data_IF_208583753511
#
_entry.id   IF_208583753511
#
_cell.length_a   1.000
_cell.length_b   1.000
_cell.length_c   1.000
_cell.angle_alpha   90.00
_cell.angle_beta   90.00
_cell.angle_gamma   90.00
#
_symmetry.space_group_name_H-M   'P 1'
#
loop_
_entity.id
_entity.type
_entity.pdbx_description
1 polymer ?
#
# COMPACT_ATOMS: atom_id res chain seq x y z
N UNK A 1 7.06 -28.92 22.18
CA UNK A 1 8.03 -29.01 22.85
C UNK A 1 9.02 -27.70 22.60
N UNK A 2 8.56 -26.91 23.38
CA UNK A 2 9.43 -25.48 23.17
C UNK A 2 10.70 -26.09 23.09
N UNK A 3 11.63 -25.59 22.07
CA UNK A 3 13.15 -25.91 22.07
C UNK A 3 13.99 -24.76 23.06
N UNK A 4 14.87 -25.32 23.60
CA UNK A 4 15.75 -24.33 24.74
C UNK A 4 16.62 -24.54 24.03
N UNK A 5 17.62 -23.92 24.29
CA UNK A 5 19.23 -23.76 23.77
C UNK A 5 19.78 -24.58 25.28
N UNK A 6 21.45 -25.34 25.45
CA UNK A 6 22.06 -25.24 26.16
C UNK A 6 22.39 -24.24 27.02
N UNK A 7 22.17 -24.16 28.20
CA UNK A 7 22.28 -23.11 29.05
C UNK A 7 24.20 -22.64 29.32
N UNK A 8 24.21 -22.20 30.23
CA UNK A 8 26.03 -21.97 30.97
C UNK A 8 26.08 -22.95 31.59
N UNK A 9 25.08 -23.53 32.58
CA UNK A 9 25.18 -24.49 33.75
C UNK A 9 25.44 -25.68 33.20
N UNK A 10 24.65 -25.98 32.24
CA UNK A 10 24.27 -27.38 32.07
C UNK A 10 25.50 -27.51 30.72
N UNK A 11 26.01 -26.79 30.36
CA UNK A 11 27.48 -26.87 28.95
C UNK A 11 28.91 -27.07 30.17
N UNK A 12 28.79 -26.51 32.06
CA UNK A 12 29.54 -27.14 32.78
C UNK A 12 29.23 -28.34 33.22
N UNK A 13 28.13 -28.90 33.07
CA UNK A 13 28.08 -30.43 33.67
C UNK A 13 28.25 -31.40 32.50
N UNK A 14 28.45 -30.79 31.22
CA UNK A 14 28.94 -31.40 30.05
C UNK A 14 30.31 -31.79 30.12
N UNK A 15 31.20 -30.90 30.06
CA UNK A 15 32.13 -30.69 30.80
C UNK A 15 33.12 -31.51 31.78
N UNK A 16 32.32 -31.38 32.98
CA UNK A 16 32.76 -32.20 33.97
C UNK A 16 32.22 -33.72 33.58
N UNK A 17 31.14 -34.40 32.93
CA UNK A 17 31.04 -35.60 33.07
C UNK A 17 31.57 -36.25 31.92
N UNK A 18 31.98 -35.35 30.87
CA UNK A 18 32.58 -35.73 29.80
C UNK A 18 34.53 -36.08 30.26
N UNK A 19 34.83 -35.30 31.12
CA UNK A 19 36.56 -35.32 31.77
C UNK A 19 36.24 -36.44 32.39
N UNK A 20 35.03 -37.13 33.07
CA UNK A 20 34.72 -38.03 33.90
C UNK A 20 34.52 -39.49 32.81
N UNK A 21 34.47 -39.33 31.62
CA UNK A 21 34.54 -40.40 30.35
C UNK A 21 33.32 -40.68 30.88
N UNK A 22 32.18 -40.24 30.50
CA UNK A 22 30.78 -40.52 30.60
C UNK A 22 30.42 -40.72 28.97
N UNK A 23 29.47 -41.65 28.37
CA UNK A 23 28.86 -41.11 27.16
C UNK A 23 28.03 -40.44 26.84
N UNK A 24 27.76 -40.17 25.90
CA UNK A 24 26.76 -38.62 25.11
C UNK A 24 25.56 -39.53 25.53
N UNK A 25 25.51 -40.59 25.84
CA UNK A 25 23.79 -41.16 26.23
C UNK A 25 23.40 -40.63 27.62
N UNK A 26 24.61 -40.78 28.32
CA UNK A 26 24.63 -40.99 29.85
C UNK A 26 24.52 -39.27 30.25
N UNK A 27 25.09 -38.58 29.47
CA UNK A 27 25.10 -37.34 30.02
C UNK A 27 24.35 -36.54 29.15
N UNK A 28 23.17 -36.68 28.53
CA UNK A 28 21.83 -36.57 27.68
C UNK A 28 20.54 -37.05 28.38
N UNK A 29 21.17 -38.03 29.57
CA UNK A 29 19.68 -38.80 30.61
C UNK A 29 20.30 -37.71 31.93
N UNK A 30 20.96 -37.27 32.29
CA UNK A 30 21.61 -36.73 33.17
C UNK A 30 20.95 -35.28 32.63
N UNK A 31 21.12 -34.62 31.91
CA UNK A 31 20.40 -33.30 31.46
C UNK A 31 19.03 -33.33 31.29
N UNK A 32 18.22 -34.57 30.96
CA UNK A 32 16.85 -34.19 30.30
C UNK A 32 16.98 -33.35 29.47
N UNK A 33 17.95 -34.32 28.11
CA UNK A 33 18.39 -33.65 26.74
C UNK A 33 18.36 -34.79 25.75
N UNK A 34 18.38 -34.69 24.38
CA UNK A 34 18.29 -35.54 23.64
C UNK A 34 19.61 -36.00 23.34
N UNK A 35 20.12 -37.15 22.86
CA UNK A 35 22.12 -37.69 23.22
C UNK A 35 22.21 -36.51 21.69
N UNK A 36 21.31 -36.46 20.44
CA UNK A 36 21.69 -35.44 19.42
C UNK A 36 22.23 -33.82 19.67
N UNK A 37 21.77 -33.35 21.03
CA UNK A 37 22.40 -32.44 20.80
C UNK A 37 23.14 -32.26 21.97
N UNK A 38 23.45 -33.05 22.37
CA UNK A 38 24.41 -33.77 23.21
C UNK A 38 25.93 -33.62 22.19
N UNK A 39 25.54 -34.43 21.58
CA UNK A 39 26.55 -34.68 20.20
C UNK A 39 26.63 -33.61 19.29
N UNK A 40 26.05 -33.02 18.73
CA UNK A 40 26.12 -31.84 17.69
C UNK A 40 26.58 -30.78 19.15
N UNK A 41 26.29 -30.80 20.14
CA UNK A 41 27.14 -29.99 21.37
C UNK A 41 28.47 -29.85 21.37
N UNK A 42 29.11 -31.21 21.36
CA UNK A 42 30.54 -31.67 21.98
C UNK A 42 30.78 -31.60 20.26
N UNK A 43 30.72 -31.76 19.26
CA UNK A 43 31.48 -32.14 17.96
C UNK A 43 31.31 -30.14 17.30
N UNK A 44 30.71 -29.39 17.99
CA UNK A 44 30.57 -28.08 17.50
C UNK A 44 31.59 -26.86 18.73
N UNK A 45 32.09 -27.60 19.26
CA UNK A 45 33.11 -26.81 20.77
C UNK A 45 34.01 -27.96 21.10
N UNK A 46 34.48 -28.68 20.97
CA UNK A 46 35.79 -29.79 21.08
C UNK A 46 36.61 -29.47 20.02
N UNK A 47 37.35 -28.71 21.12
CA UNK A 47 38.68 -28.15 19.85
C UNK A 47 40.34 -28.99 20.49
N UNK A 48 40.65 -29.97 19.73
CA UNK A 48 41.51 -31.04 19.84
C UNK A 48 40.66 -31.98 20.31
N UNK A 49 41.07 -32.40 21.94
CA UNK A 49 40.65 -33.78 22.66
C UNK A 49 39.93 -33.10 24.04
N UNK A 50 39.81 -31.84 24.02
CA UNK A 50 38.85 -30.92 25.19
C UNK A 50 37.77 -30.33 24.89
N UNK A 51 36.85 -30.60 25.54
CA UNK A 51 35.43 -29.72 25.94
C UNK A 51 35.77 -28.81 26.86
N UNK A 52 35.65 -27.69 26.63
CA UNK A 52 35.73 -26.41 27.41
C UNK A 52 34.38 -25.73 27.46
N UNK A 53 33.63 -25.26 28.85
CA UNK A 53 32.46 -25.24 29.15
C UNK A 53 32.21 -23.62 28.36
N UNK A 54 33.15 -22.81 28.96
CA UNK A 54 33.16 -21.38 28.92
C UNK A 54 33.79 -21.16 26.96
N UNK A 55 34.36 -22.02 26.45
CA UNK A 55 34.66 -21.51 24.78
C UNK A 55 33.66 -21.61 24.32
N UNK A 56 32.73 -22.85 24.56
CA UNK A 56 31.50 -23.25 24.00
C UNK A 56 30.58 -22.35 24.20
N UNK A 57 30.48 -21.68 25.59
CA UNK A 57 29.65 -20.68 25.57
C UNK A 57 30.11 -19.26 24.36
N UNK A 58 31.43 -18.91 24.89
CA UNK A 58 31.54 -17.79 23.23
C UNK A 58 31.18 -18.24 22.37
N UNK A 59 31.45 -19.68 21.51
CA UNK A 59 31.22 -19.83 20.58
C UNK A 59 29.54 -20.08 20.00
N UNK A 60 28.81 -20.19 21.42
CA UNK A 60 27.23 -20.56 20.77
C UNK A 60 26.88 -18.84 20.89
N UNK A 61 27.45 -17.84 21.96
CA UNK A 61 26.95 -16.62 21.59
C UNK A 61 27.57 -15.62 20.31
N UNK A 62 28.67 -15.87 19.71
CA UNK A 62 29.24 -15.74 18.58
C UNK A 62 28.51 -16.03 17.35
N UNK A 63 27.91 -17.33 17.96
CA UNK A 63 27.01 -18.17 16.67
C UNK A 63 25.32 -17.50 16.48
N UNK A 64 25.34 -16.74 17.61
CA UNK A 64 24.00 -16.29 17.67
C UNK A 64 23.88 -14.61 17.34
N UNK A 65 24.88 -13.77 17.73
CA UNK A 65 24.72 -12.66 17.11
C UNK A 65 24.74 -12.16 15.57
N UNK A 66 25.48 -13.36 14.29
CA UNK A 66 24.92 -13.17 13.13
C UNK A 66 23.20 -13.33 12.90
N UNK A 67 22.84 -14.20 13.95
CA UNK A 67 21.47 -14.38 13.96
C UNK A 67 20.28 -13.51 14.30
N UNK A 68 21.18 -12.59 15.24
CA UNK A 68 19.98 -11.53 15.74
C UNK A 68 19.73 -10.30 14.56
N UNK A 69 18.67 -10.66 13.83
CA UNK A 69 18.01 -9.22 12.99
C UNK A 69 18.48 -8.20 13.29
N UNK A 70 19.32 -7.54 12.78
CA UNK A 70 19.84 -6.00 12.91
C UNK A 70 18.45 -5.52 13.33
N UNK A 71 18.52 -4.62 14.28
CA UNK A 71 17.45 -3.79 14.67
C UNK A 71 17.46 -2.43 13.58
N UNK A 72 16.70 -2.16 12.62
CA UNK A 72 16.74 -1.88 11.80
C UNK A 72 16.13 -0.06 11.58
N UNK A 73 15.60 -0.08 12.61
CA UNK A 73 14.94 0.95 13.26
C UNK A 73 16.34 1.84 13.73
N UNK A 74 17.41 1.13 13.91
CA UNK A 74 18.64 2.09 14.46
C UNK A 74 19.05 3.13 13.46
N UNK A 75 18.75 2.38 12.33
CA UNK A 75 19.53 3.05 10.68
C UNK A 75 18.72 4.24 10.67
N UNK A 76 19.08 5.49 11.22
CA UNK A 76 18.77 6.60 10.79
C UNK A 76 17.99 7.00 9.59
N UNK A 77 18.75 6.68 8.46
CA UNK A 77 18.11 7.11 7.11
C UNK A 77 17.02 5.98 6.85
N UNK A 78 16.86 4.71 7.33
CA UNK A 78 15.80 3.77 6.91
C UNK A 78 14.35 4.33 7.65
N UNK A 79 15.23 4.87 9.10
CA UNK A 79 14.14 5.39 10.19
C UNK A 79 13.15 6.32 9.65
N UNK A 80 13.85 7.72 8.65
CA UNK A 80 13.91 9.22 8.85
C UNK A 80 12.70 8.81 7.24
N UNK A 81 13.52 7.51 6.48
CA UNK A 81 12.74 7.62 5.28
C UNK A 81 11.41 6.97 5.53
N UNK A 82 11.21 5.48 6.12
CA UNK A 82 10.00 5.04 6.68
C UNK A 82 8.99 6.35 7.01
N UNK A 83 9.60 6.82 8.08
CA UNK A 83 8.59 8.14 8.88
C UNK A 83 8.07 8.74 7.45
N UNK A 84 8.80 9.91 7.07
CA UNK A 84 8.39 10.50 5.96
C UNK A 84 7.05 10.07 4.65
N UNK A 85 7.59 8.69 4.57
CA UNK A 85 6.79 7.95 3.73
C UNK A 85 5.27 7.74 4.24
N UNK A 86 5.37 7.27 5.82
CA UNK A 86 4.06 6.94 6.25
C UNK A 86 3.16 8.51 6.38
N UNK A 87 4.09 9.91 6.61
CA UNK A 87 3.31 11.17 6.79
C UNK A 87 3.09 11.41 5.28
N UNK A 88 3.47 10.72 4.43
CA UNK A 88 3.09 11.10 2.84
C UNK A 88 1.63 9.87 2.65
N UNK A 89 0.89 9.28 3.57
CA UNK A 89 0.39 8.34 3.32
C UNK A 89 0.80 6.80 2.97
N UNK A 90 1.34 6.56 2.37
CA UNK A 90 2.07 4.96 2.06
C UNK A 90 1.54 4.65 2.94
N UNK A 91 1.57 2.85 2.05
CA UNK A 91 1.41 2.34 3.39
C UNK A 91 2.85 1.25 3.86
N UNK A 92 2.96 0.66 4.78
CA UNK A 92 4.13 -0.12 5.02
C UNK A 92 4.54 -1.41 3.92
N UNK A 93 3.48 -2.14 2.89
CA UNK A 93 3.87 -2.46 1.65
C UNK A 93 4.16 -1.85 0.87
N UNK A 94 3.52 -0.62 0.58
CA UNK A 94 4.20 0.33 -0.77
C UNK A 94 5.66 0.70 -0.59
N UNK A 95 6.05 1.17 0.92
CA UNK A 95 7.24 1.61 1.63
C UNK A 95 8.11 0.66 1.33
N UNK A 96 8.22 -1.01 1.56
CA UNK A 96 8.67 -1.94 0.94
C UNK A 96 9.14 -1.97 -0.21
N UNK A 97 8.03 -2.19 -1.12
CA UNK A 97 8.13 -2.46 -2.71
C UNK A 97 8.94 -1.05 -3.28
N UNK A 98 9.02 0.16 -2.44
CA UNK A 98 8.92 1.33 -3.47
C UNK A 98 11.09 1.28 -3.27
N UNK A 99 10.99 1.62 -1.57
CA UNK A 99 12.32 2.04 -1.45
C UNK A 99 13.79 0.76 -2.03
N UNK A 100 13.28 -0.84 -2.73
CA UNK A 100 14.02 -1.06 -3.47
C UNK A 100 14.23 -0.45 -5.15
N UNK A 101 13.67 0.41 -5.70
CA UNK A 101 13.24 1.02 -6.92
C UNK A 101 14.35 2.41 -6.50
N UNK A 102 14.22 2.98 -5.29
CA UNK A 102 14.71 4.46 -4.76
C UNK A 102 16.45 3.75 -4.79
N UNK A 103 16.53 2.91 -3.66
CA UNK A 103 18.04 2.53 -3.98
C UNK A 103 18.59 1.54 -4.37
N UNK A 104 18.94 1.50 -5.67
CA UNK A 104 18.97 -0.18 -6.66
C UNK A 104 20.24 -0.21 -5.93
N UNK A 105 21.03 0.58 -5.87
CA UNK A 105 22.29 -0.12 -5.29
C UNK A 105 22.88 -0.62 -4.24
N UNK A 106 22.19 0.15 -3.23
CA UNK A 106 22.09 0.41 -1.71
C UNK A 106 21.34 -1.05 -1.10
N UNK A 107 21.89 -2.08 -0.66
CA UNK A 107 21.24 -2.58 -0.37
C UNK A 107 20.81 -3.11 1.25
N UNK A 108 21.82 -1.77 1.97
CA UNK A 108 21.40 -2.05 3.40
C UNK A 108 20.11 -0.81 2.92
N UNK A 109 19.48 0.14 2.75
CA UNK A 109 18.63 0.45 2.60
C UNK A 109 17.30 -0.49 2.04
N UNK A 110 16.60 -1.44 2.76
CA UNK A 110 15.93 -3.01 2.69
C UNK A 110 15.25 -2.80 4.13
N UNK A 111 13.94 -2.42 3.80
CA UNK A 111 12.90 -3.08 5.14
C UNK A 111 12.07 -3.64 4.96
N UNK A 112 11.39 -4.63 5.90
CA UNK A 112 10.13 -5.45 5.55
C UNK A 112 8.49 -4.90 6.09
N UNK A 113 7.50 -5.06 5.47
CA UNK A 113 6.27 -4.25 6.00
C UNK A 113 6.15 -4.35 7.27
N UNK A 114 6.22 -6.01 7.86
CA UNK A 114 6.17 -6.35 8.67
C UNK A 114 6.65 -5.95 9.69
N UNK A 115 8.39 -5.36 9.55
CA UNK A 115 9.02 -4.45 10.35
C UNK A 115 8.47 -3.36 10.97
N UNK A 116 7.97 -2.66 9.48
CA UNK A 116 7.51 -1.38 10.05
C UNK A 116 6.02 -1.44 10.34
N UNK A 117 5.27 -2.43 10.80
CA UNK A 117 4.00 -2.62 11.54
C UNK A 117 4.82 -2.81 12.88
N UNK A 118 5.74 -3.58 12.94
CA UNK A 118 6.24 -3.80 14.74
C UNK A 118 6.88 -2.52 15.18
N UNK A 119 7.54 -1.44 14.16
CA UNK A 119 7.62 -0.37 14.71
C UNK A 119 6.32 0.91 15.25
N UNK A 120 5.51 0.57 14.69
CA UNK A 120 4.73 1.22 14.50
C UNK A 120 4.08 0.75 16.11
N UNK A 121 3.67 -0.29 16.16
CA UNK A 121 3.25 -1.46 17.52
C UNK A 121 3.83 -0.50 18.72
N UNK A 122 5.11 -0.62 18.62
CA UNK A 122 6.39 -0.53 19.62
C UNK A 122 6.28 1.14 19.75
N UNK A 123 5.48 1.83 19.04
CA UNK A 123 5.75 3.16 19.58
C UNK A 123 6.70 3.76 19.01
N UNK A 124 7.99 3.55 18.01
CA UNK A 124 9.22 3.87 18.01
C UNK A 124 9.05 4.52 16.82
N UNK A 125 7.65 4.92 15.82
CA UNK A 125 7.90 6.26 14.99
C UNK A 125 7.05 6.97 15.46
N UNK A 126 6.49 8.01 14.97
CA UNK A 126 6.39 9.33 15.09
C UNK A 126 4.55 9.14 15.29
N UNK A 127 3.43 9.38 16.41
CA UNK A 127 2.41 8.59 17.03
C UNK A 127 1.33 9.28 15.41
N UNK A 128 1.78 10.77 14.52
CA UNK A 128 1.11 10.99 13.44
C UNK A 128 1.29 9.92 12.35
N UNK A 129 2.25 9.64 12.25
CA UNK A 129 2.03 8.12 10.92
C UNK A 129 1.09 7.21 11.14
N UNK A 130 0.75 6.97 12.79
CA UNK A 130 -0.27 5.98 13.32
C UNK A 130 -1.48 6.28 12.68
N UNK A 131 -1.99 7.41 13.14
CA UNK A 131 -3.29 7.92 12.41
C UNK A 131 -3.78 7.43 11.12
N UNK A 132 -2.83 8.21 10.10
CA UNK A 132 -3.40 7.67 8.65
C UNK A 132 -3.39 6.33 8.26
N UNK A 133 -2.70 5.33 8.98
CA UNK A 133 -3.45 4.10 8.88
C UNK A 133 -4.54 3.52 9.17
N UNK A 134 -5.13 3.94 10.13
CA UNK A 134 -6.50 3.77 10.99
C UNK A 134 -8.17 4.01 10.43
N UNK A 135 -7.90 4.51 8.64
CA UNK A 135 -8.70 5.39 8.62
C UNK A 135 -9.78 4.25 7.36
N UNK A 136 -9.53 3.05 7.73
CA UNK A 136 -10.52 2.00 6.92
C UNK A 136 -11.57 1.96 7.55
N UNK A 137 -12.59 3.03 6.84
CA UNK A 137 -13.80 2.08 7.56
C UNK A 137 -15.03 1.80 6.71
N UNK A 138 -15.89 1.07 7.19
CA UNK A 138 -16.40 0.31 6.08
C UNK A 138 -17.59 1.40 6.23
N UNK A 139 -18.42 1.36 4.69
CA UNK A 139 -19.46 2.68 4.73
C UNK A 139 -20.27 1.91 4.14
N UNK A 140 -21.74 2.64 4.85
CA UNK A 140 -23.19 2.10 4.26
C UNK A 140 -23.40 2.80 2.73
N UNK A 141 -24.42 2.44 2.29
CA UNK A 141 -24.92 2.42 0.93
C UNK A 141 -25.78 3.38 0.80
N UNK A 142 -25.58 4.57 0.33
CA UNK A 142 -26.53 5.38 0.00
C UNK A 142 -27.47 4.95 -1.69
N UNK A 143 -28.73 5.09 -1.38
CA UNK A 143 -29.58 5.12 -2.67
C UNK A 143 -28.88 5.96 -3.84
N UNK A 144 -29.20 6.01 -4.77
CA UNK A 144 -28.78 6.60 -5.71
C UNK A 144 -30.02 6.59 -6.77
N UNK A 145 -30.10 8.62 -7.17
CA UNK A 145 -31.31 9.05 -7.84
C UNK A 145 -30.44 8.64 -9.48
N UNK A 146 -31.28 8.15 -10.54
CA UNK A 146 -30.72 7.49 -11.90
C UNK A 146 -31.33 8.58 -12.79
N UNK A 147 -30.82 8.68 -13.71
CA UNK A 147 -30.74 9.85 -15.03
C UNK A 147 -31.70 8.42 -16.05
N UNK A 148 -32.54 8.87 -16.52
CA UNK A 148 -32.77 8.29 -17.81
C UNK A 148 -31.99 8.71 -19.06
N UNK A 149 -31.38 7.97 -19.59
CA UNK A 149 -30.78 8.01 -20.90
C UNK A 149 -30.84 7.63 -21.99
N UNK A 150 -31.39 8.12 -23.63
CA UNK A 150 -31.17 7.09 -24.58
C UNK A 150 -30.43 7.30 -25.42
N UNK A 151 -29.94 6.01 -25.72
CA UNK A 151 -28.86 6.17 -26.78
C UNK A 151 -27.40 6.20 -26.40
N UNK A 152 -27.29 5.66 -25.49
CA UNK A 152 -25.91 5.71 -24.56
C UNK A 152 -25.14 4.19 -25.29
N UNK A 153 -23.90 4.47 -25.09
CA UNK A 153 -23.02 3.27 -24.96
C UNK A 153 -22.67 2.65 -24.10
N UNK A 154 -23.33 1.13 -24.77
CA UNK A 154 -22.83 0.61 -22.64
C UNK A 154 -21.54 0.03 -22.91
N UNK A 155 -20.99 -0.81 -21.61
CA UNK A 155 -19.24 -0.99 -21.68
C UNK A 155 -19.32 -2.07 -22.13
N UNK A 156 -20.00 -2.81 -23.09
CA UNK A 156 -20.03 -4.18 -23.03
C UNK A 156 -19.03 -3.74 -25.13
N UNK A 157 -19.61 -2.59 -25.53
CA UNK A 157 -19.18 -2.42 -26.62
C UNK A 157 -18.14 -1.41 -26.82
N UNK A 158 -17.01 -1.32 -25.06
CA UNK A 158 -15.47 -1.08 -25.13
C UNK A 158 -15.01 -1.66 -26.11
N UNK A 159 -13.53 -0.86 -26.41
CA UNK A 159 -12.27 -1.80 -27.21
C UNK A 159 -12.16 -3.07 -26.29
N UNK A 160 -11.30 -4.22 -26.87
CA UNK A 160 -10.65 -4.42 -26.01
C UNK A 160 -9.60 -4.33 -25.43
N UNK A 161 -8.79 -3.23 -26.13
CA UNK A 161 -7.60 -2.51 -25.49
C UNK A 161 -8.14 -2.16 -24.31
N UNK A 162 -8.89 -1.27 -24.36
CA UNK A 162 -9.46 -0.44 -22.85
C UNK A 162 -9.89 -1.61 -22.02
N UNK A 163 -10.23 -2.76 -22.58
CA UNK A 163 -10.77 -4.05 -21.38
C UNK A 163 -9.29 -4.01 -20.32
N UNK A 164 -8.90 -4.40 -21.51
CA UNK A 164 -7.13 -5.40 -21.26
C UNK A 164 -6.16 -4.14 -20.19
N UNK A 165 -6.39 -3.05 -20.24
CA UNK A 165 -5.38 -1.69 -19.47
C UNK A 165 -4.21 -1.65 -20.21
N UNK A 166 -4.37 -1.71 -22.02
CA UNK A 166 -2.82 -1.52 -22.16
C UNK A 166 -2.26 -0.53 -22.24
N UNK A 167 -3.39 0.53 -22.75
CA UNK A 167 -3.29 1.85 -22.94
C UNK A 167 -3.37 2.53 -21.71
N UNK A 168 -2.76 4.52 -22.09
CA UNK A 168 -3.32 5.41 -21.27
C UNK A 168 -4.65 6.15 -22.08
N UNK A 169 -5.14 6.87 -21.23
CA UNK A 169 -6.34 7.45 -21.75
C UNK A 169 -7.80 6.76 -21.74
N UNK A 170 -7.94 5.54 -21.15
CA UNK A 170 -9.20 4.64 -20.68
C UNK A 170 -9.64 5.14 -19.45
N UNK A 171 -10.66 6.37 -18.75
CA UNK A 171 -10.75 7.14 -17.82
C UNK A 171 -12.13 6.37 -17.44
N UNK A 172 -12.34 6.14 -15.90
CA UNK A 172 -13.36 5.80 -15.13
C UNK A 172 -13.37 7.38 -14.60
N UNK A 173 -14.99 7.82 -14.35
CA UNK A 173 -15.35 8.55 -13.54
C UNK A 173 -16.52 8.57 -12.65
N UNK A 174 -16.31 9.46 -11.81
CA UNK A 174 -17.72 9.12 -10.33
C UNK A 174 -17.81 10.60 -10.10
N UNK A 175 -18.39 10.90 -9.34
CA UNK A 175 -18.31 12.00 -7.95
C UNK A 175 -18.69 11.46 -6.36
N UNK A 176 -17.52 12.41 -5.55
CA UNK A 176 -17.56 11.96 -4.37
C UNK A 176 -18.35 13.06 -3.42
N UNK A 177 -19.49 12.74 -3.23
CA UNK A 177 -20.57 13.30 -2.40
C UNK A 177 -20.31 14.36 -1.13
N UNK A 178 -20.64 15.41 -1.12
CA UNK A 178 -20.19 15.68 0.61
C UNK A 178 -21.48 15.02 1.47
N UNK A 179 -21.30 15.23 3.03
CA UNK A 179 -22.37 14.76 3.59
C UNK A 179 -23.58 15.51 4.07
N UNK A 180 -23.50 16.93 3.54
CA UNK A 180 -24.86 17.70 3.13
C UNK A 180 -25.00 17.83 2.00
N UNK A 181 -26.15 16.80 1.73
CA UNK A 181 -26.90 16.84 0.58
C UNK A 181 -27.67 17.86 0.23
N UNK A 182 -27.67 18.44 1.19
CA UNK A 182 -28.54 20.26 0.61
C UNK A 182 -27.99 20.85 0.05
N UNK A 183 -26.35 21.07 0.29
CA UNK A 183 -25.45 21.87 -0.43
C UNK A 183 -25.28 21.26 -1.85
N UNK A 184 -25.09 20.38 -1.85
CA UNK A 184 -24.91 20.06 -3.71
C UNK A 184 -23.56 19.50 -3.77
N UNK A 185 -22.28 20.22 -3.11
CA UNK A 185 -21.11 20.32 -3.80
C UNK A 185 -20.43 18.76 -3.58
N UNK A 186 -19.29 18.41 -4.60
CA UNK A 186 -18.86 17.29 -4.66
C UNK A 186 -17.54 17.27 -5.42
N UNK A 187 -16.92 16.58 -5.23
CA UNK A 187 -16.05 16.30 -6.16
C UNK A 187 -16.10 15.60 -7.64
N UNK A 188 -15.41 15.75 -8.56
CA UNK A 188 -15.51 14.59 -9.79
C UNK A 188 -14.27 14.16 -9.81
N UNK A 189 -14.32 13.05 -9.26
CA UNK A 189 -13.32 12.36 -9.57
C UNK A 189 -13.15 11.37 -10.65
N UNK A 190 -11.49 11.67 -11.99
CA UNK A 190 -11.05 11.04 -13.04
C UNK A 190 -9.52 9.50 -12.23
N UNK A 191 -9.94 8.99 -12.91
CA UNK A 191 -8.93 7.66 -12.70
C UNK A 191 -8.48 6.74 -14.20
N UNK A 192 -6.99 6.75 -14.78
CA UNK A 192 -7.24 6.63 -16.00
C UNK A 192 -6.77 4.87 -15.37
N UNK A 193 -7.20 4.13 -16.14
CA UNK A 193 -7.30 3.00 -16.15
C UNK A 193 -5.97 2.09 -16.04
N UNK A 194 -5.29 1.83 -17.03
CA UNK A 194 -3.54 1.25 -17.04
C UNK A 194 -2.65 2.31 -15.80
N UNK A 195 -2.71 3.48 -16.08
CA UNK A 195 -1.59 4.49 -14.76
C UNK A 195 -1.70 4.30 -13.54
N UNK A 196 -3.16 4.44 -13.56
CA UNK A 196 -4.24 4.62 -11.96
C UNK A 196 -3.95 6.49 -11.80
N UNK A 197 -3.56 7.30 -12.87
CA UNK A 197 -3.20 8.42 -12.39
C UNK A 197 -4.86 9.07 -12.33
N UNK A 198 -5.13 10.36 -11.57
CA UNK A 198 -5.83 10.74 -11.29
C UNK A 198 -6.14 12.29 -11.22
N UNK A 199 -7.61 12.45 -11.57
CA UNK A 199 -7.76 13.78 -10.87
C UNK A 199 -8.60 13.84 -10.31
N UNK A 200 -9.05 15.88 -9.54
CA UNK A 200 -10.26 15.71 -8.98
C UNK A 200 -10.58 17.38 -9.50
N UNK A 201 -11.34 17.64 -9.43
CA UNK A 201 -12.08 18.75 -9.82
C UNK A 201 -13.63 19.18 -8.29
N UNK A 202 -13.49 20.38 -7.70
CA UNK A 202 -14.23 20.58 -6.77
C UNK A 202 -15.67 20.85 -7.53
N UNK A 203 -16.77 20.75 -7.68
CA UNK A 203 -17.82 21.12 -8.45
C UNK A 203 -18.60 21.47 -7.06
N UNK A 204 -19.13 22.99 -7.46
CA UNK A 204 -20.12 23.75 -6.47
C UNK A 204 -21.35 22.92 -6.27
N UNK A 205 -21.90 22.35 -6.95
CA UNK A 205 -23.13 21.50 -7.39
C UNK A 205 -23.31 20.18 -8.39
N UNK A 206 -23.79 19.03 -7.33
CA UNK A 206 -24.14 18.03 -8.53
C UNK A 206 -24.71 18.12 -9.49
N UNK A 207 -24.33 18.34 -10.57
CA UNK A 207 -25.05 19.09 -11.83
C UNK A 207 -24.73 18.81 -12.99
N UNK A 208 -24.95 18.26 -14.46
CA UNK A 208 -24.31 18.16 -15.51
C UNK A 208 -23.58 19.79 -16.16
N UNK A 209 -23.97 20.26 -15.59
CA UNK A 209 -23.09 21.50 -16.50
C UNK A 209 -21.70 22.04 -15.63
N UNK A 210 -21.95 21.67 -13.85
CA UNK A 210 -20.88 21.58 -13.36
C UNK A 210 -19.65 20.61 -13.91
N UNK A 211 -20.08 19.02 -14.39
CA UNK A 211 -19.61 18.71 -14.43
C UNK A 211 -18.50 18.35 -15.70
N UNK A 212 -19.23 19.24 -16.62
CA UNK A 212 -19.13 19.48 -18.07
C UNK A 212 -17.96 20.44 -17.60
N UNK A 213 -18.04 21.37 -16.89
CA UNK A 213 -17.01 22.49 -16.83
C UNK A 213 -15.69 21.87 -16.16
N UNK A 214 -16.08 20.40 -14.81
CA UNK A 214 -15.28 20.09 -14.36
C UNK A 214 -14.23 19.24 -15.39
N UNK A 215 -14.86 18.45 -16.49
CA UNK A 215 -14.30 17.87 -17.60
C UNK A 215 -13.27 18.92 -18.37
N UNK A 216 -13.90 19.96 -18.55
CA UNK A 216 -12.94 20.79 -19.21
C UNK A 216 -12.07 21.55 -18.93
N UNK A 217 -11.85 21.61 -17.42
CA UNK A 217 -10.64 21.69 -16.49
C UNK A 217 -9.62 20.57 -16.38
N UNK A 218 -9.80 19.29 -16.49
CA UNK A 218 -9.44 18.43 -16.54
C UNK A 218 -8.56 17.93 -17.85
N UNK A 219 -9.25 18.01 -19.25
CA UNK A 219 -8.98 17.85 -20.43
C UNK A 219 -8.90 18.71 -21.59
N UNK A 220 -9.31 19.91 -21.12
CA UNK A 220 -9.64 21.12 -21.90
C UNK A 220 -8.05 21.33 -22.45
N UNK A 221 -6.86 21.53 -21.88
CA UNK A 221 -5.55 21.86 -22.19
C UNK A 221 -5.19 20.58 -23.23
N UNK A 222 -5.38 19.35 -23.49
CA UNK A 222 -4.99 18.23 -24.55
C UNK A 222 -3.79 17.45 -23.58
N UNK A 223 -3.56 17.78 -22.42
CA UNK A 223 -2.34 17.37 -21.77
C UNK A 223 -2.32 15.83 -21.57
N UNK A 224 -3.30 15.40 -21.21
CA UNK A 224 -3.63 14.40 -20.56
C UNK A 224 -4.21 13.31 -21.90
N UNK A 225 -3.42 12.45 -22.34
CA UNK A 225 -4.14 11.19 -22.94
C UNK A 225 -5.65 11.22 -23.13
N UNK A 226 -6.14 11.22 -23.67
CA UNK A 226 -7.48 10.77 -23.75
C UNK A 226 -8.06 9.63 -25.15
N UNK A 227 -8.95 8.30 -24.75
CA UNK A 227 -9.39 8.04 -25.66
C UNK A 227 -10.72 7.36 -25.67
N UNK A 228 -10.90 7.00 -23.98
CA UNK A 228 -12.43 6.31 -23.33
C UNK A 228 -12.89 7.10 -22.16
N UNK A 229 -13.92 7.51 -21.95
CA UNK A 229 -14.17 8.06 -20.47
C UNK A 229 -15.67 7.17 -20.11
N UNK A 230 -15.43 6.37 -19.40
CA UNK A 230 -16.75 5.81 -18.35
C UNK A 230 -17.37 6.01 -17.01
N UNK A 231 -18.39 6.37 -17.01
CA UNK A 231 -19.04 6.82 -15.95
C UNK A 231 -20.27 6.05 -15.79
N UNK A 232 -21.27 6.32 -14.60
CA UNK A 232 -22.07 5.39 -14.44
C UNK A 232 -23.33 6.40 -15.34
N UNK A 233 -25.03 5.90 -14.57
CA UNK A 233 -26.28 6.44 -15.13
C UNK A 233 -26.37 7.92 -14.17
N UNK A 234 -25.20 8.41 -13.64
CA UNK A 234 -26.31 9.67 -12.43
C UNK A 234 -26.05 10.91 -13.39
N UNK A 235 -27.24 11.85 -12.89
CA UNK A 235 -27.57 12.56 -13.62
C UNK A 235 -26.44 14.07 -13.77
N UNK A 236 -25.65 13.88 -13.07
CA UNK A 236 -24.16 15.10 -13.12
C UNK A 236 -23.86 14.62 -14.80
N UNK A 237 -23.83 13.22 -15.28
CA UNK A 237 -22.98 12.73 -16.23
C UNK A 237 -24.05 13.01 -17.65
N UNK A 238 -25.53 14.06 -17.54
CA UNK A 238 -26.51 14.14 -18.34
C UNK A 238 -25.67 15.27 -19.67
N UNK A 239 -24.52 15.37 -19.56
CA UNK A 239 -23.37 16.14 -20.80
C UNK A 239 -22.73 15.37 -21.59
N UNK A 240 -22.73 13.84 -21.22
CA UNK A 240 -22.15 13.22 -22.05
C UNK A 240 -21.64 13.09 -23.47
N UNK A 241 -22.92 13.97 -24.26
CA UNK A 241 -22.99 14.21 -25.36
C UNK A 241 -22.14 15.32 -25.81
N UNK A 242 -22.08 16.63 -25.32
CA UNK A 242 -21.23 17.89 -24.82
C UNK A 242 -19.91 17.28 -24.88
N UNK A 243 -19.87 16.74 -23.70
CA UNK A 243 -18.05 15.63 -23.53
C UNK A 243 -17.51 14.84 -24.56
N UNK A 244 -18.02 14.16 -25.48
CA UNK A 244 -18.01 13.55 -26.60
C UNK A 244 -17.93 14.10 -27.76
N UNK A 245 -18.45 15.24 -28.42
CA UNK A 245 -18.13 16.31 -29.05
C UNK A 245 -16.75 17.40 -28.39
N UNK A 246 -16.73 17.69 -27.10
CA UNK A 246 -15.55 18.71 -27.08
C UNK A 246 -14.27 18.00 -27.22
N UNK A 247 -14.15 16.79 -26.71
CA UNK A 247 -12.92 15.86 -26.28
C UNK A 247 -12.73 15.37 -27.20
N UNK A 248 -14.14 14.76 -28.21
CA UNK A 248 -13.54 13.77 -29.21
C UNK A 248 -13.67 12.39 -28.82
N UNK A 249 -14.12 12.05 -27.48
CA UNK A 249 -13.79 10.74 -27.41
C UNK A 249 -15.09 10.62 -26.77
N UNK A 250 -15.04 8.57 -27.31
CA UNK A 250 -16.40 8.33 -27.05
C UNK A 250 -16.80 8.02 -25.20
N UNK A 251 -17.97 8.07 -24.72
CA UNK A 251 -18.49 8.16 -23.17
C UNK A 251 -19.42 7.08 -23.17
N UNK A 252 -19.03 5.87 -22.25
CA UNK A 252 -19.30 4.46 -21.82
C UNK A 252 -20.18 4.51 -20.79
N UNK A 253 -21.03 4.34 -20.80
CA UNK A 253 -21.91 3.89 -19.60
C UNK A 253 -22.20 2.51 -18.78
N UNK A 254 -21.75 2.26 -17.46
CA UNK A 254 -21.76 0.90 -16.47
C UNK A 254 -23.30 0.39 -16.36
N UNK A 255 -23.54 -0.92 -16.21
CA UNK A 255 -24.85 -1.04 -16.25
C UNK A 255 -24.82 -0.49 -14.43
N UNK A 256 -26.77 -0.32 -14.60
CA UNK A 256 -26.89 -0.19 -13.12
C UNK A 256 -26.69 -0.99 -12.18
N UNK A 257 -26.55 -1.11 -10.81
CA UNK A 257 -26.21 -1.44 -10.15
C UNK A 257 -24.78 -2.71 -9.71
N UNK A 258 -23.45 -2.05 -10.98
CA UNK A 258 -23.15 -2.88 -11.57
C UNK A 258 -21.71 -1.99 -10.98
N UNK A 259 -21.35 -1.79 -9.78
CA UNK A 259 -20.19 -1.49 -9.36
C UNK A 259 -19.02 -1.69 -9.49
N UNK A 260 -18.81 -3.34 -9.47
CA UNK A 260 -17.38 -3.59 -10.09
C UNK A 260 -17.11 -3.60 -11.85
N UNK A 261 -18.03 -2.58 -12.62
CA UNK A 261 -17.77 -2.06 -13.92
C UNK A 261 -17.25 -1.37 -13.78
N UNK A 262 -16.97 -0.38 -12.92
CA UNK A 262 -15.60 0.87 -12.24
C UNK A 262 -14.57 0.46 -11.14
N UNK A 263 -13.79 -0.40 -11.08
CA UNK A 263 -13.60 -0.66 -10.12
C UNK A 263 -12.09 0.23 -9.59
N UNK A 264 -11.60 0.86 -10.86
CA UNK A 264 -10.60 1.68 -10.36
C UNK A 264 -11.05 3.23 -10.18
N UNK A 265 -12.04 3.71 -10.52
CA UNK A 265 -12.08 5.13 -9.67
C UNK A 265 -12.79 4.72 -8.41
N UNK A 266 -13.45 3.52 -8.56
CA UNK A 266 -14.09 3.42 -6.70
C UNK A 266 -13.11 3.23 -6.03
N UNK A 267 -11.99 2.47 -6.42
CA UNK A 267 -10.46 2.33 -5.40
C UNK A 267 -9.64 3.73 -4.95
N UNK A 268 -9.77 4.75 -5.66
CA UNK A 268 -9.38 5.79 -6.10
C UNK A 268 -10.07 6.65 -4.79
N UNK A 269 -11.53 6.53 -5.09
CA UNK A 269 -12.82 7.50 -4.51
C UNK A 269 -12.39 7.34 -2.44
N UNK A 270 -12.15 5.66 -2.87
CA UNK A 270 -11.36 4.93 -1.09
C UNK A 270 -10.25 5.29 -0.68
N UNK A 271 -9.11 5.90 -1.31
CA UNK A 271 -8.18 7.05 -0.95
C UNK A 271 -8.43 8.31 -1.11
N UNK A 272 -9.10 8.71 -1.85
CA UNK A 272 -9.64 10.56 -1.75
C UNK A 272 -10.13 10.30 0.09
N UNK A 273 -10.59 9.47 0.09
CA UNK A 273 -11.42 9.16 1.94
C UNK A 273 -10.73 9.12 2.71
N UNK A 274 -9.67 8.78 2.44
CA UNK A 274 -8.31 9.29 3.16
C UNK A 274 -7.97 10.68 4.15
N UNK A 275 -8.46 11.53 3.08
CA UNK A 275 -8.39 12.95 3.30
C UNK A 275 -9.38 13.75 3.27
N UNK A 276 -10.00 13.03 2.39
CA UNK A 276 -11.64 14.08 2.85
C UNK A 276 -12.76 12.58 3.65
N UNK A 277 -12.41 12.65 4.60
CA UNK A 277 -13.60 11.41 5.50
C UNK A 277 -15.04 11.95 4.69
N UNK A 278 -16.00 10.66 5.80
CA UNK A 278 -17.32 11.10 5.33
C UNK A 278 -17.34 12.43 6.37
N UNK A 279 -18.58 13.29 6.03
CA UNK A 279 -18.53 13.88 6.62
C UNK A 279 -18.01 15.48 6.49
N UNK A 280 -16.86 15.27 5.29
CA UNK A 280 -16.66 16.28 4.69
C UNK A 280 -17.13 17.40 4.05
N UNK A 281 -17.06 18.54 4.40
CA UNK A 281 -17.71 19.82 3.58
C UNK A 281 -17.14 19.87 2.41
N UNK A 282 -17.33 19.91 1.50
CA UNK A 282 -16.54 20.47 0.01
C UNK A 282 -16.65 21.88 -0.29
N UNK A 283 -17.78 22.64 0.44
CA UNK A 283 -18.21 24.14 0.07
C UNK A 283 -16.21 24.85 0.65
N UNK A 284 -16.12 23.98 2.03
CA UNK A 284 -15.01 24.52 2.70
C UNK A 284 -13.95 23.98 2.55
N UNK A 285 -13.70 23.25 1.20
CA UNK A 285 -12.29 22.72 1.33
C UNK A 285 -11.56 23.38 -0.08
N UNK A 286 -10.67 24.16 -0.32
CA UNK A 286 -10.14 25.01 -0.77
C UNK A 286 -9.46 24.11 -2.34
N UNK A 287 -9.26 24.51 -3.60
CA UNK A 287 -8.44 23.92 -4.42
C UNK A 287 -7.26 23.97 -4.68
N UNK A 288 -6.59 24.34 -3.75
CA UNK A 288 -4.96 23.91 -3.25
C UNK A 288 -5.32 22.33 -2.16
N UNK A 289 -6.24 22.30 -1.38
CA UNK A 289 -6.10 21.09 -0.61
C UNK A 289 -6.49 19.87 -1.71
N UNK A 290 -7.57 20.27 -2.82
CA UNK A 290 -7.50 19.47 -3.65
C UNK A 290 -6.33 18.85 -4.79
N UNK A 291 -5.65 19.87 -5.14
CA UNK A 291 -4.42 19.93 -5.87
C UNK A 291 -3.40 18.99 -4.93
N UNK A 292 -2.76 19.49 -3.45
CA UNK A 292 -1.88 18.37 -2.93
C UNK A 292 -2.51 17.31 -2.27
N UNK A 293 -4.12 16.62 -2.90
CA UNK A 293 -4.47 15.39 -2.63
C UNK A 293 -3.96 14.89 -3.46
N UNK A 294 -4.18 15.34 -5.31
CA UNK A 294 -3.58 15.20 -6.27
C UNK A 294 -2.12 14.54 -6.39
N UNK A 295 -1.79 15.15 -6.22
CA UNK A 295 -0.31 15.19 -5.84
C UNK A 295 -0.04 13.81 -4.79
N UNK A 296 -0.49 14.06 -3.83
CA UNK A 296 0.13 13.26 -2.92
C UNK A 296 -0.71 11.30 -3.49
N UNK A 297 -1.46 11.19 -4.32
CA UNK A 297 -2.44 10.00 -4.67
C UNK A 297 -1.06 9.50 -6.10
N UNK A 298 -1.17 10.53 -6.60
CA UNK A 298 -0.11 10.13 -7.95
C UNK A 298 1.36 10.08 -8.11
N UNK A 299 1.62 10.30 -6.57
CA UNK A 299 3.68 10.53 -6.65
C UNK A 299 2.82 8.95 -5.28
N UNK A 300 2.20 8.60 -4.98
CA UNK A 300 1.99 7.50 -3.90
C UNK A 300 2.26 6.00 -4.61
N UNK A 301 2.94 5.00 -4.54
CA UNK A 301 3.34 4.02 -5.46
C UNK A 301 2.40 2.86 -5.24
N UNK A 302 2.06 2.03 -6.30
CA UNK A 302 1.00 1.39 -6.33
C UNK A 302 1.44 -0.02 -6.82
N UNK A 303 1.01 -1.12 -6.05
CA UNK A 303 1.30 -2.28 -6.02
C UNK A 303 1.12 -3.30 -7.73
N UNK A 304 0.04 -2.41 -8.28
CA UNK A 304 -0.47 -2.85 -9.46
C UNK A 304 0.38 -2.01 -10.63
N UNK A 305 0.97 -1.33 -10.20
CA UNK A 305 2.01 -0.50 -11.41
C UNK A 305 3.62 -1.00 -10.67
N UNK A 306 3.78 -2.42 -10.11
CA UNK A 306 5.74 -2.77 -9.61
C UNK A 306 6.23 -1.74 -8.53
N UNK A 307 4.98 -0.75 -8.24
CA UNK A 307 5.56 -0.20 -7.13
C UNK A 307 5.82 1.54 -8.21
N UNK A 308 5.61 1.26 -8.93
CA UNK A 308 6.04 2.83 -9.41
C UNK A 308 4.35 3.53 -9.30
N UNK A 309 4.72 4.74 -9.36
CA UNK A 309 4.22 5.94 -8.90
C UNK A 309 3.09 5.84 -10.61
N UNK A 310 1.50 6.24 -9.94
CA UNK A 310 1.02 6.96 -11.22
C UNK A 310 1.40 7.99 -12.31
N UNK A 311 2.35 8.78 -11.43
CA UNK A 311 2.89 9.73 -12.83
C UNK A 311 3.93 9.37 -13.26
N UNK A 312 4.65 8.88 -12.82
CA UNK A 312 5.78 7.98 -13.43
C UNK A 312 5.45 7.03 -14.63
N UNK A 313 4.26 6.13 -14.40
CA UNK A 313 3.44 5.42 -15.58
C UNK A 313 3.02 6.44 -16.61
N UNK A 314 2.51 7.77 -16.27
CA UNK A 314 1.82 8.53 -17.35
C UNK A 314 2.66 8.89 -18.12
N UNK A 315 4.34 9.68 -17.65
CA UNK A 315 4.63 10.24 -18.24
C UNK A 315 6.07 9.81 -18.68
N UNK A 316 6.53 7.99 -18.39
CA UNK A 316 7.59 7.39 -18.53
C UNK A 316 7.16 6.13 -19.84
N UNK A 317 6.06 5.95 -20.44
CA UNK A 317 5.20 4.84 -21.01
C UNK A 317 4.98 5.73 -22.40
#
# INVERSE_FOLDING_TARGET
>A
MSYHHLTRKERGKIALWKNNRLSIREIASRLGRSPSTISRELSRNTTGQRYRADDAQKNAQLRREPCHRKQRYKDQRIASYVQEKLLQCWSPEQIEGRMPLEYPKDPSMRVSCSSIYRWLHKGLLAQSAVLQLKLRHAGHRHGETRGGFHGIRELNTRSREALRRKRIGDWEVDTIVSSDLTKGACLLSVCDRKSRYCGLVLLHRRSSKEALRGFRFLFGSGKLPMETITGDRGKEFACYKEVEEELNVPFYFTRPHSPWQKPTVENLNGLVRQFFPRGTNFHEISPQEVEEVIQMLNNRPRKCLNFSTPEEVLHFT
#
